data_IF_311769568647
#
_entry.id   IF_311769568647
#
_cell.length_a   1.000
_cell.length_b   1.000
_cell.length_c   1.000
_cell.angle_alpha   90.00
_cell.angle_beta   90.00
_cell.angle_gamma   90.00
#
_symmetry.space_group_name_H-M   'P 1'
#
loop_
_entity.id
_entity.type
_entity.pdbx_description
1 polymer ?
#
# COMPACT_ATOMS: atom_id res chain seq x y z
N UNK A 1 -4.27 -21.34 15.48
CA UNK A 1 -5.09 -20.37 14.48
C UNK A 1 -4.21 -19.79 13.70
N UNK A 2 -4.64 -20.26 12.35
CA UNK A 2 -4.13 -19.50 11.40
C UNK A 2 -4.02 -17.99 11.56
N UNK A 3 -2.84 -17.13 11.74
CA UNK A 3 -3.00 -15.58 11.41
C UNK A 3 -2.20 -15.36 10.22
N UNK A 4 -3.43 -15.19 9.28
CA UNK A 4 -3.06 -14.39 8.12
C UNK A 4 -2.31 -13.49 8.07
N UNK A 5 -0.93 -13.35 7.78
CA UNK A 5 0.16 -12.30 8.08
C UNK A 5 -0.64 -11.01 7.27
N UNK A 6 0.03 -10.27 8.68
CA UNK A 6 -0.23 -8.56 8.47
C UNK A 6 1.17 -7.89 7.77
N UNK A 7 1.46 -7.39 6.81
CA UNK A 7 2.57 -6.26 7.00
C UNK A 7 2.14 -4.41 6.70
N UNK A 8 3.35 -3.91 7.58
CA UNK A 8 2.58 -2.83 7.63
C UNK A 8 4.10 -2.12 7.65
N UNK A 9 3.69 -0.91 6.94
CA UNK A 9 5.47 0.55 6.90
C UNK A 9 5.14 2.02 5.88
N UNK A 10 5.74 2.78 6.40
CA UNK A 10 5.24 3.90 5.58
C UNK A 10 6.22 4.17 4.24
N UNK A 11 5.51 4.67 3.39
CA UNK A 11 6.21 4.87 1.99
C UNK A 11 7.05 6.25 1.80
N UNK A 12 6.64 7.16 2.62
CA UNK A 12 7.37 8.56 2.76
C UNK A 12 8.44 8.49 4.17
N UNK A 13 8.42 7.69 4.83
CA UNK A 13 9.75 7.35 5.53
C UNK A 13 10.92 7.92 5.11
N UNK A 14 11.39 7.44 4.02
CA UNK A 14 12.73 8.12 3.73
C UNK A 14 12.63 9.37 2.69
N UNK A 15 11.62 10.18 2.58
CA UNK A 15 11.25 10.95 1.51
C UNK A 15 11.17 12.31 2.92
N UNK A 16 11.74 13.48 2.21
CA UNK A 16 11.61 14.74 2.81
C UNK A 16 11.32 15.75 1.38
N UNK A 17 10.10 16.71 1.56
CA UNK A 17 10.32 17.75 0.93
C UNK A 17 10.93 19.30 1.52
N UNK A 18 11.65 20.19 0.74
CA UNK A 18 11.44 21.95 1.27
C UNK A 18 10.33 22.37 1.38
N UNK A 19 9.47 22.65 0.71
CA UNK A 19 8.32 22.91 0.35
C UNK A 19 7.07 22.59 1.29
N UNK A 20 7.27 21.44 1.85
CA UNK A 20 5.88 21.04 2.49
C UNK A 20 6.13 19.32 2.95
N UNK A 21 5.20 19.29 3.73
CA UNK A 21 4.85 17.68 3.49
C UNK A 21 4.31 16.52 2.52
N UNK A 22 5.18 15.54 2.54
CA UNK A 22 4.55 15.31 1.59
C UNK A 22 3.25 14.15 1.91
N UNK A 23 2.67 14.09 0.68
CA UNK A 23 1.41 13.07 1.16
C UNK A 23 1.26 12.42 -0.18
N UNK A 24 0.55 11.05 -0.15
CA UNK A 24 0.57 10.04 -1.36
C UNK A 24 -0.62 10.49 -1.95
N UNK A 25 -0.53 11.01 -2.99
CA UNK A 25 -1.92 11.44 -3.79
C UNK A 25 -3.34 10.03 -4.46
N UNK A 26 -1.92 9.12 -5.05
CA UNK A 26 -3.07 8.28 -5.45
C UNK A 26 -1.79 6.86 -5.28
N UNK A 27 -1.97 5.79 -5.88
CA UNK A 27 -1.56 4.12 -6.24
C UNK A 27 -2.05 3.63 -7.59
N UNK A 28 -0.92 2.67 -8.36
CA UNK A 28 -1.43 1.83 -9.06
C UNK A 28 -1.33 0.25 -8.78
N UNK A 29 -2.12 -0.24 -8.88
CA UNK A 29 -2.00 -1.48 -8.84
C UNK A 29 -3.05 -2.35 -10.69
N UNK A 30 -2.04 -3.29 -10.62
CA UNK A 30 -2.52 -3.72 -12.34
C UNK A 30 -2.69 -2.81 -13.21
N UNK A 31 -2.07 -1.89 -13.63
CA UNK A 31 -2.60 -0.44 -14.31
C UNK A 31 -3.67 0.02 -13.71
N UNK A 32 -4.50 0.25 -12.63
CA UNK A 32 -5.36 0.50 -12.41
C UNK A 32 -4.83 1.87 -11.38
N UNK A 33 -5.38 3.39 -11.47
CA UNK A 33 -5.00 4.00 -10.55
C UNK A 33 -6.76 3.76 -9.12
N UNK A 34 -5.86 4.16 -7.83
CA UNK A 34 -6.66 4.32 -7.02
C UNK A 34 -6.16 5.43 -5.98
N UNK A 35 -7.24 6.35 -5.47
CA UNK A 35 -6.96 7.59 -4.27
C UNK A 35 -6.31 6.80 -3.41
N UNK A 36 -5.42 7.58 -2.54
CA UNK A 36 -5.02 7.23 -1.24
C UNK A 36 -6.20 7.41 -0.39
N UNK A 37 -5.91 6.82 0.87
CA UNK A 37 -6.95 6.52 1.58
C UNK A 37 -8.16 5.57 1.26
N UNK A 38 -7.77 4.70 0.47
CA UNK A 38 -8.31 3.39 -0.25
C UNK A 38 -7.72 2.28 0.29
N UNK A 39 -8.57 1.24 0.61
CA UNK A 39 -8.08 -0.02 -0.12
C UNK A 39 -8.30 -0.52 -1.06
N UNK A 40 -7.34 -1.79 -1.77
CA UNK A 40 -7.69 -2.55 -3.01
C UNK A 40 -7.29 -4.18 -2.37
N UNK A 41 -8.50 -4.60 -2.96
CA UNK A 41 -8.83 -6.38 -3.09
C UNK A 41 -7.24 -6.75 -3.95
N UNK A 42 -6.33 -7.79 -3.49
CA UNK A 42 -5.79 -8.47 -4.26
C UNK A 42 -5.85 -9.55 -4.79
N UNK A 43 -6.56 -10.00 -5.76
CA UNK A 43 -7.12 -10.92 -5.40
C UNK A 43 -6.29 -12.69 -5.92
N UNK A 44 -6.74 -13.51 -4.73
CA UNK A 44 -6.15 -14.61 -3.85
C UNK A 44 -4.85 -14.40 -3.01
N UNK A 45 -5.02 -13.35 -2.57
CA UNK A 45 -3.27 -13.08 -2.02
C UNK A 45 -4.02 -11.98 -0.46
N UNK A 46 -4.79 -10.88 -0.59
CA UNK A 46 -5.24 -10.56 -0.27
C UNK A 46 -5.57 -9.00 -0.01
N UNK A 47 -5.73 -7.90 1.29
CA UNK A 47 -6.28 -6.44 0.73
C UNK A 47 -4.88 -5.70 0.84
N UNK A 48 -4.57 -4.93 0.16
CA UNK A 48 -3.91 -3.53 0.35
C UNK A 48 -4.76 -2.37 0.88
N UNK A 49 -3.92 -1.63 1.73
CA UNK A 49 -4.18 -0.10 2.06
C UNK A 49 -3.08 0.50 1.94
N UNK A 50 -3.29 1.92 1.80
CA UNK A 50 -2.67 2.85 1.20
C UNK A 50 -2.88 4.20 1.68
N UNK A 51 -2.62 4.66 3.18
CA UNK A 51 -3.09 6.24 3.50
C UNK A 51 -2.61 7.25 2.76
N UNK A 52 -3.28 8.47 2.29
CA UNK A 52 -2.48 10.10 2.39
C UNK A 52 -1.37 10.25 2.90
N UNK A 53 -0.96 9.78 3.91
CA UNK A 53 0.32 9.98 5.10
C UNK A 53 1.12 8.76 4.82
N UNK A 54 1.10 8.16 4.03
CA UNK A 54 2.23 6.94 3.47
C UNK A 54 2.21 5.97 3.90
N UNK A 55 1.35 5.78 5.02
CA UNK A 55 0.90 4.26 6.17
C UNK A 55 -0.13 3.36 5.31
N UNK A 56 0.69 2.06 4.98
CA UNK A 56 0.67 1.37 4.30
C UNK A 56 0.18 0.19 5.26
N UNK A 57 -0.93 -0.89 4.74
CA UNK A 57 -1.40 -2.08 5.31
C UNK A 57 -1.59 -2.77 4.58
N UNK A 58 -0.90 -4.17 4.31
CA UNK A 58 -1.14 -5.63 3.60
C UNK A 58 -1.48 -6.74 4.71
N UNK A 59 -2.92 -7.17 4.54
CA UNK A 59 -3.47 -8.05 5.07
C UNK A 59 -3.52 -9.46 4.09
N UNK A 60 -2.79 -10.16 4.32
CA UNK A 60 -2.90 -11.83 3.49
C UNK A 60 -4.33 -12.20 3.75
N UNK A 61 -4.52 -12.94 2.68
CA UNK A 61 -5.78 -14.13 3.33
C UNK A 61 -5.09 -15.13 3.81
N UNK A 62 -6.19 -16.12 4.58
CA UNK A 62 -5.68 -17.20 5.37
C UNK A 62 -4.97 -18.51 4.65
N UNK A 63 -5.22 -18.37 3.74
CA UNK A 63 -4.59 -19.55 2.24
C UNK A 63 -3.49 -19.02 1.50
N UNK A 64 -3.23 -17.67 1.81
CA UNK A 64 -2.11 -16.85 0.92
C UNK A 64 -0.72 -17.36 1.73
N UNK A 65 0.27 -18.16 1.11
CA UNK A 65 1.28 -18.89 1.47
C UNK A 65 2.69 -17.62 1.51
N UNK A 66 2.40 -16.71 1.41
CA UNK A 66 2.92 -15.59 0.24
C UNK A 66 4.02 -16.28 -0.78
N UNK A 67 4.48 -15.43 -1.57
CA UNK A 67 4.61 -15.46 -3.23
C UNK A 67 5.67 -14.25 -3.87
N UNK A 68 5.13 -13.61 -4.66
CA UNK A 68 5.33 -12.70 -5.81
C UNK A 68 5.54 -11.51 -5.50
N UNK A 69 6.60 -10.60 -5.20
CA UNK A 69 6.18 -9.21 -4.52
C UNK A 69 5.24 -8.52 -5.18
N UNK A 70 4.14 -7.75 -4.80
CA UNK A 70 3.37 -6.56 -4.99
C UNK A 70 4.07 -5.87 -5.46
N UNK A 71 3.69 -5.65 -6.78
CA UNK A 71 3.81 -4.31 -7.65
C UNK A 71 2.97 -2.88 -7.66
N UNK A 72 3.41 -1.96 -7.03
CA UNK A 72 2.95 -0.68 -6.75
C UNK A 72 3.26 0.44 -6.73
N UNK A 73 3.01 1.17 -7.37
CA UNK A 73 3.19 2.91 -8.17
C UNK A 73 2.58 3.65 -7.35
N UNK A 74 3.12 5.14 -7.11
CA UNK A 74 2.42 6.05 -6.05
C UNK A 74 3.03 6.76 -6.43
N UNK A 75 1.99 8.21 -6.37
CA UNK A 75 2.55 9.59 -6.65
C UNK A 75 2.27 10.03 -5.40
N UNK A 76 3.55 11.02 -5.46
CA UNK A 76 3.37 12.02 -4.07
C UNK A 76 2.93 13.50 -4.84
N UNK A 77 2.86 14.71 -3.84
CA UNK A 77 2.71 15.59 -3.69
C UNK A 77 2.91 16.40 -2.43
N UNK A 78 3.32 17.72 -2.59
CA UNK A 78 3.56 18.31 -1.16
C UNK A 78 2.37 19.44 -1.16
#
# INVERSE_FOLDING_TARGET
VDTAGQRTGNLLSNDSDADGALVVASFTYEGQTVAAGSSRNVAGRGTFALQADGSFTFQADANYSGGHPLAIGYTVQT
#
